data_IF_544579270990
#
_entry.id   IF_544579270990
#
_cell.length_a   1.000
_cell.length_b   1.000
_cell.length_c   1.000
_cell.angle_alpha   90.00
_cell.angle_beta   90.00
_cell.angle_gamma   90.00
#
_symmetry.space_group_name_H-M   'P 1'
#
loop_
_entity.id
_entity.type
_entity.pdbx_description
1 polymer ?
#
# COMPACT_ATOMS: atom_id res chain seq x y z
N UNK A 1 0.56 -4.68 14.71
CA UNK A 1 2.61 -3.54 13.92
C UNK A 1 2.05 -2.17 14.78
N UNK A 2 2.71 -1.59 14.93
CA UNK A 2 2.50 -0.14 15.80
C UNK A 2 2.65 0.79 14.51
N UNK A 3 2.37 2.19 14.46
CA UNK A 3 1.84 3.26 13.49
C UNK A 3 3.18 3.47 13.08
N UNK A 4 4.43 3.66 13.61
CA UNK A 4 6.07 3.76 13.67
C UNK A 4 6.43 2.90 12.66
N UNK A 5 6.24 1.32 13.11
CA UNK A 5 6.78 0.57 11.81
C UNK A 5 6.23 0.40 10.59
N UNK A 6 4.60 0.72 10.52
CA UNK A 6 4.02 1.20 9.26
C UNK A 6 4.53 2.04 8.38
N UNK A 7 4.95 3.38 9.23
CA UNK A 7 5.54 4.44 8.42
C UNK A 7 6.82 4.02 8.13
N UNK A 8 7.97 3.55 9.52
CA UNK A 8 8.98 3.17 8.41
C UNK A 8 8.97 1.92 7.18
N UNK A 9 8.33 0.99 7.48
CA UNK A 9 7.75 0.48 5.99
C UNK A 9 7.57 1.21 4.86
N UNK A 10 6.42 1.79 5.30
CA UNK A 10 6.05 3.34 4.31
C UNK A 10 7.30 3.52 3.32
N UNK A 11 7.87 4.22 4.17
CA UNK A 11 9.29 5.00 3.67
C UNK A 11 10.19 4.56 3.27
N UNK A 12 10.82 3.20 3.65
CA UNK A 12 11.92 2.47 3.04
C UNK A 12 11.25 1.95 1.42
N UNK A 13 10.10 1.38 1.92
CA UNK A 13 9.41 1.18 -0.27
C UNK A 13 9.26 2.76 -0.69
N UNK A 14 9.40 3.73 -0.17
CA UNK A 14 9.21 4.97 -1.29
C UNK A 14 10.76 5.24 -1.52
N UNK A 15 11.56 4.90 -0.48
CA UNK A 15 12.77 5.24 -0.69
C UNK A 15 13.37 4.05 -1.79
N UNK A 16 12.63 3.54 -2.29
CA UNK A 16 13.32 2.16 -3.19
C UNK A 16 13.90 1.07 -2.48
N UNK A 17 14.32 1.27 -1.22
CA UNK A 17 15.43 -0.15 -0.40
C UNK A 17 14.00 -1.25 -0.47
N UNK A 18 12.76 -1.62 -0.39
CA UNK A 18 11.78 -2.37 -1.06
C UNK A 18 11.24 -2.18 -2.16
N UNK A 19 11.58 -3.61 -2.54
CA UNK A 19 10.52 -3.78 -4.38
C UNK A 19 9.20 -4.09 -3.77
N UNK A 20 8.59 -4.35 -3.37
CA UNK A 20 7.20 -5.07 -3.27
C UNK A 20 6.59 -4.19 -1.61
N UNK A 21 5.29 -3.59 -1.64
CA UNK A 21 4.57 -3.23 -0.65
C UNK A 21 3.53 -4.41 -0.24
N UNK A 22 3.24 -5.26 0.72
CA UNK A 22 2.36 -6.14 1.29
C UNK A 22 1.44 -5.71 2.49
N UNK A 23 0.17 -5.40 2.28
CA UNK A 23 -0.78 -4.33 2.58
C UNK A 23 -2.18 -5.20 2.90
N UNK A 24 -2.80 -4.68 3.72
CA UNK A 24 -4.30 -4.73 3.91
C UNK A 24 -4.96 -3.42 3.76
N UNK A 25 -6.39 -3.51 3.67
CA UNK A 25 -7.23 -2.27 2.98
C UNK A 25 -6.82 -1.07 3.88
N UNK A 26 -6.46 -1.04 4.95
CA UNK A 26 -5.75 0.11 5.62
C UNK A 26 -5.00 0.66 4.77
N UNK A 27 -4.21 0.48 3.81
CA UNK A 27 -3.41 1.15 2.93
C UNK A 27 -4.03 1.84 1.76
N UNK A 28 -4.93 1.73 1.13
CA UNK A 28 -5.58 2.14 -0.52
C UNK A 28 -6.01 3.33 -0.23
N UNK A 29 -6.38 4.11 0.86
CA UNK A 29 -6.68 5.55 0.88
C UNK A 29 -5.36 6.51 1.62
N UNK A 30 -5.46 7.33 0.77
CA UNK A 30 -4.48 8.47 0.85
C UNK A 30 -2.92 8.18 0.87
N UNK A 31 -2.44 7.61 0.38
CA UNK A 31 -0.97 6.87 0.24
C UNK A 31 -0.76 7.36 -1.37
N UNK A 32 0.58 8.43 -1.27
CA UNK A 32 1.07 9.25 -2.79
C UNK A 32 2.38 7.84 -2.80
N UNK A 33 2.30 7.45 -3.82
CA UNK A 33 3.39 6.53 -3.82
C UNK A 33 3.78 7.44 -5.89
N UNK A 34 4.79 7.86 -6.12
CA UNK A 34 5.04 8.30 -7.34
C UNK A 34 5.01 7.25 -8.46
N UNK A 35 5.41 5.78 -8.46
CA UNK A 35 6.22 4.69 -8.74
C UNK A 35 5.87 4.02 -8.54
N UNK A 36 4.78 3.26 -8.55
CA UNK A 36 3.91 2.33 -8.88
C UNK A 36 3.70 1.52 -9.87
N UNK A 37 4.08 0.66 -10.45
CA UNK A 37 3.79 0.55 -11.94
C UNK A 37 2.42 -0.74 -11.80
N UNK A 38 2.29 -1.48 -10.79
CA UNK A 38 1.46 -2.56 -11.05
C UNK A 38 0.70 -2.82 -9.39
N UNK A 39 -0.32 -2.76 -9.45
CA UNK A 39 -1.00 -3.01 -8.11
C UNK A 39 -1.90 -4.40 -7.95
N UNK A 40 -1.31 -5.44 -7.27
CA UNK A 40 -2.51 -6.69 -6.87
C UNK A 40 -3.22 -6.92 -5.64
N UNK A 41 -4.43 -6.71 -6.35
CA UNK A 41 -5.43 -7.19 -5.29
C UNK A 41 -5.84 -8.86 -5.05
N UNK A 42 -4.69 -9.27 -3.94
CA UNK A 42 -5.04 -10.48 -4.21
C UNK A 42 -6.22 -10.92 -3.30
N UNK A 43 -7.49 -10.51 -2.56
CA UNK A 43 -8.30 -10.59 -2.12
C UNK A 43 -8.94 -9.97 -2.85
N UNK A 44 -10.42 -10.06 -3.37
CA UNK A 44 -11.43 -9.12 -4.17
C UNK A 44 -12.13 -8.22 -3.05
N UNK A 45 -11.81 -7.05 -3.41
CA UNK A 45 -12.75 -5.86 -2.59
C UNK A 45 -14.20 -5.89 -2.02
N UNK A 46 -14.17 -6.06 -0.84
CA UNK A 46 -16.29 -6.35 -0.70
C UNK A 46 -17.33 -5.30 -1.56
N UNK A 47 -16.56 -4.18 -2.13
CA UNK A 47 -17.07 -3.51 -2.78
C UNK A 47 -16.22 -2.00 -3.98
N UNK A 48 -17.42 -1.66 -4.66
CA UNK A 48 -16.43 -0.89 -5.77
C UNK A 48 -15.64 0.23 -5.48
N UNK A 49 -16.18 0.70 -4.32
CA UNK A 49 -15.40 2.02 -3.53
C UNK A 49 -13.96 1.63 -3.14
N UNK A 50 -14.05 0.71 -2.80
CA UNK A 50 -12.77 -0.35 -1.84
C UNK A 50 -11.98 -0.68 -3.36
N UNK A 51 -12.40 -1.05 -4.53
CA UNK A 51 -11.47 -1.17 -5.88
C UNK A 51 -11.07 -0.18 -6.35
N UNK A 52 -11.50 0.79 -6.12
CA UNK A 52 -10.83 2.48 -6.89
C UNK A 52 -10.09 2.66 -6.24
N UNK A 53 -9.62 2.84 -5.32
CA UNK A 53 -8.74 3.33 -4.42
C UNK A 53 -7.97 2.07 -3.93
#
# INVERSE_FOLDING_TARGET
MAQEERLSHYQQFKDFQRRILVATNLFGRGMDIERVNIVFNYNMPEDSDTYLH
#
